data_IF_620719584670
#
_entry.id   IF_620719584670
#
_cell.length_a   1.000
_cell.length_b   1.000
_cell.length_c   1.000
_cell.angle_alpha   90.00
_cell.angle_beta   90.00
_cell.angle_gamma   90.00
#
_symmetry.space_group_name_H-M   'P 1'
#
loop_
_entity.id
_entity.type
_entity.pdbx_description
1 polymer ?
#
# COMPACT_ATOMS: atom_id res chain seq x y z
N UNK A 1 -6.56 -1.49 -2.09
CA UNK A 1 -5.62 -1.23 -2.86
C UNK A 1 -5.66 -0.40 -3.85
N UNK A 2 -6.89 0.25 -4.80
CA UNK A 2 -6.96 0.72 -6.23
C UNK A 2 -7.34 2.40 -5.11
N UNK A 3 -7.55 2.57 -3.85
CA UNK A 3 -7.57 3.77 -3.02
C UNK A 3 -6.03 4.27 -2.67
N UNK A 4 -5.46 3.49 -2.02
CA UNK A 4 -3.85 4.20 -2.04
C UNK A 4 -3.36 4.22 -3.25
N UNK A 5 -3.62 3.58 -4.65
CA UNK A 5 -2.54 3.66 -5.60
C UNK A 5 -3.14 5.41 -6.15
N UNK A 6 -4.02 5.89 -6.06
CA UNK A 6 -4.68 6.73 -6.58
C UNK A 6 -4.74 8.50 -5.84
N UNK A 7 -4.71 7.94 -4.11
CA UNK A 7 -4.47 9.16 -3.55
C UNK A 7 -3.45 9.22 -2.70
N UNK A 8 -2.74 7.78 -2.46
CA UNK A 8 -0.87 7.72 -2.00
C UNK A 8 -0.20 7.69 -2.70
N UNK A 9 -0.18 7.14 -4.18
CA UNK A 9 0.95 6.88 -4.93
C UNK A 9 1.70 5.89 -4.56
N UNK A 10 0.91 4.92 -4.09
CA UNK A 10 1.25 3.47 -3.52
C UNK A 10 0.53 2.34 -4.32
N UNK A 11 1.88 1.51 -5.16
CA UNK A 11 1.06 0.42 -5.63
C UNK A 11 0.99 -0.70 -4.75
N UNK A 12 0.10 -1.39 -4.60
CA UNK A 12 0.01 -2.73 -3.93
C UNK A 12 -0.82 -3.42 -4.82
N UNK A 13 -0.71 -4.92 -4.42
CA UNK A 13 -1.97 -5.90 -5.36
C UNK A 13 -2.86 -6.36 -4.27
N UNK A 14 -4.01 -6.11 -4.77
CA UNK A 14 -5.16 -6.84 -3.84
C UNK A 14 -4.87 -7.79 -3.64
N UNK A 15 -5.47 -8.52 -2.06
CA UNK A 15 -4.81 -9.83 -1.67
C UNK A 15 -6.12 -11.15 -2.15
N UNK A 16 -7.69 -10.41 -2.96
CA UNK A 16 -8.50 -10.86 -4.09
C UNK A 16 -7.48 -12.04 -5.13
N UNK A 17 -6.63 -11.53 -5.79
CA UNK A 17 -5.55 -12.10 -6.28
C UNK A 17 -4.79 -13.24 -6.34
N UNK A 18 -4.98 -13.67 -4.64
CA UNK A 18 -4.09 -14.36 -4.00
C UNK A 18 -5.10 -15.16 -3.17
N UNK A 19 -6.55 -15.24 -3.50
CA UNK A 19 -7.62 -15.78 -2.60
C UNK A 19 -7.64 -15.51 -1.23
N UNK A 20 -7.31 -14.13 -0.93
CA UNK A 20 -7.49 -13.75 0.49
C UNK A 20 -8.07 -12.16 0.38
N UNK A 21 -9.08 -12.29 0.14
CA UNK A 21 -10.21 -11.16 0.24
C UNK A 21 -10.09 -9.87 1.53
N UNK A 22 -9.65 -8.60 1.30
CA UNK A 22 -9.98 -7.90 2.22
C UNK A 22 -8.58 -7.34 2.66
N UNK A 23 -7.79 -8.45 1.87
CA UNK A 23 -6.19 -8.45 2.57
C UNK A 23 -5.24 -7.43 1.56
N UNK A 24 -3.97 -6.98 1.21
CA UNK A 24 -2.75 -6.69 0.46
C UNK A 24 -1.77 -7.47 0.41
N UNK A 25 -0.98 -7.44 -0.37
CA UNK A 25 0.31 -7.69 -0.68
C UNK A 25 1.43 -6.89 -0.93
N UNK A 26 2.25 -6.42 0.25
CA UNK A 26 3.42 -5.34 0.01
C UNK A 26 4.54 -6.10 -0.30
N UNK A 27 5.31 -5.50 -1.23
CA UNK A 27 6.65 -5.94 -1.77
C UNK A 27 7.43 -5.11 -0.90
N UNK A 28 8.61 -5.45 0.00
CA UNK A 28 9.54 -4.72 0.85
C UNK A 28 11.00 -4.99 0.20
N UNK A 29 11.26 -5.69 -0.86
CA UNK A 29 12.60 -5.66 -1.68
C UNK A 29 12.39 -4.68 -1.97
N UNK A 30 13.18 -3.78 -1.41
CA UNK A 30 13.61 -2.49 -1.96
C UNK A 30 14.44 -1.45 -0.65
N UNK A 31 14.99 -0.59 -1.02
CA UNK A 31 15.51 0.05 0.10
C UNK A 31 14.77 0.64 1.35
N UNK A 32 15.20 1.24 2.64
CA UNK A 32 14.66 1.37 3.89
C UNK A 32 13.49 2.69 3.49
N UNK A 33 14.72 4.03 2.81
CA UNK A 33 13.81 4.91 2.98
C UNK A 33 12.95 5.03 1.80
N UNK A 34 12.69 3.99 0.73
CA UNK A 34 11.24 3.99 -0.35
C UNK A 34 10.35 2.96 0.99
N UNK A 35 10.35 2.37 1.55
CA UNK A 35 9.24 1.70 2.43
C UNK A 35 9.17 2.65 3.51
N UNK A 36 9.91 3.56 4.23
CA UNK A 36 9.31 4.55 5.21
C UNK A 36 8.80 5.46 4.17
N UNK A 37 8.88 6.18 3.22
CA UNK A 37 8.23 6.98 2.56
C UNK A 37 6.87 6.31 2.49
N UNK A 38 6.44 5.33 1.74
CA UNK A 38 5.38 4.52 1.03
C UNK A 38 4.41 4.32 2.40
N UNK A 39 5.07 3.65 3.55
CA UNK A 39 4.44 3.75 4.87
C UNK A 39 3.94 4.91 5.49
N UNK A 40 4.00 6.00 5.45
CA UNK A 40 4.47 7.38 5.61
C UNK A 40 2.86 7.66 4.79
N UNK A 41 2.94 7.60 3.57
CA UNK A 41 2.02 8.21 2.72
C UNK A 41 0.58 7.42 2.77
N UNK A 42 0.57 6.05 3.35
CA UNK A 42 -0.24 4.91 3.35
C UNK A 42 -1.11 5.07 4.55
N UNK A 43 0.00 5.84 5.89
CA UNK A 43 -0.77 6.10 6.53
C UNK A 43 -1.71 7.60 7.37
N UNK A 44 -0.85 8.47 6.24
CA UNK A 44 -1.73 9.66 6.00
C UNK A 44 -3.22 9.68 5.10
N UNK A 45 -2.98 8.77 4.11
CA UNK A 45 -3.89 8.24 3.43
C UNK A 45 -5.19 7.76 4.32
N UNK A 46 -4.99 7.11 4.80
CA UNK A 46 -6.13 6.57 5.43
C UNK A 46 -6.56 7.48 6.72
N UNK A 47 -5.31 8.21 7.70
CA UNK A 47 -6.16 9.09 8.59
C UNK A 47 -7.03 9.42 7.96
N UNK A 48 -6.92 10.29 6.60
CA UNK A 48 -7.51 11.65 6.00
C UNK A 48 -8.79 11.14 5.19
N UNK A 49 -9.53 9.75 5.38
CA UNK A 49 -10.18 9.13 4.53
C UNK A 49 -11.39 9.27 5.87
#
# INVERSE_FOLDING_TARGET
AEFLLKEAGVALVPGSAFGLPGHMRLSYATDMATLEDACGRIRKAIESA
#
